data_IF_914152021938
#
_entry.id   IF_914152021938
#
_cell.length_a   1.000
_cell.length_b   1.000
_cell.length_c   1.000
_cell.angle_alpha   90.00
_cell.angle_beta   90.00
_cell.angle_gamma   90.00
#
_symmetry.space_group_name_H-M   'P 1'
#
loop_
_entity.id
_entity.type
_entity.pdbx_description
1 polymer ?
#
# COMPACT_ATOMS: atom_id res chain seq x y z
N UNK A 1 10.09 -13.34 -3.15
CA UNK A 1 9.60 -13.67 -4.19
C UNK A 1 8.10 -13.23 -4.31
N UNK A 2 7.78 -12.09 -4.05
CA UNK A 2 6.20 -11.09 -4.16
C UNK A 2 5.69 -10.72 -5.15
N UNK A 3 6.51 -10.82 -6.65
CA UNK A 3 6.43 -10.37 -7.65
C UNK A 3 4.98 -10.68 -8.62
N UNK A 4 4.20 -11.34 -8.06
CA UNK A 4 2.76 -11.77 -8.87
C UNK A 4 1.97 -12.08 -8.16
N UNK A 5 1.23 -10.83 -7.02
CA UNK A 5 0.60 -11.30 -6.52
C UNK A 5 -0.54 -9.86 -7.14
N UNK A 6 -1.43 -9.91 -7.54
CA UNK A 6 -2.53 -8.92 -8.22
C UNK A 6 -3.19 -8.35 -7.06
N UNK A 7 -3.50 -9.19 -6.12
CA UNK A 7 -4.32 -8.42 -4.95
C UNK A 7 -3.48 -9.36 -3.39
N UNK A 8 -3.19 -8.74 -2.37
CA UNK A 8 -2.77 -9.46 -1.46
C UNK A 8 -3.46 -9.80 -0.53
N UNK A 9 -5.21 -9.53 -0.60
CA UNK A 9 -6.27 -10.11 -0.02
C UNK A 9 -6.66 -11.63 -0.49
N UNK A 10 -7.32 -11.88 -1.80
CA UNK A 10 -6.35 -13.44 -2.17
C UNK A 10 -5.79 -13.99 -1.68
N UNK A 11 -4.60 -13.65 -1.31
CA UNK A 11 -3.85 -14.82 -0.51
C UNK A 11 -3.76 -14.87 0.71
N UNK A 12 -4.54 -13.48 1.69
CA UNK A 12 -4.97 -13.87 2.87
C UNK A 12 -5.83 -14.93 3.02
N UNK A 13 -6.66 -15.32 2.05
CA UNK A 13 -7.96 -15.34 2.24
C UNK A 13 -7.69 -16.87 1.75
N UNK A 14 -6.36 -17.48 1.28
CA UNK A 14 -6.29 -19.03 0.72
C UNK A 14 -5.39 -19.35 1.74
N UNK A 15 -4.48 -18.79 2.46
CA UNK A 15 -3.55 -19.35 3.54
C UNK A 15 -3.32 -18.61 3.98
N UNK A 16 -3.08 -19.23 5.63
CA UNK A 16 -3.01 -18.94 7.22
C UNK A 16 -1.35 -17.70 6.87
N UNK A 17 -0.83 -18.74 6.53
CA UNK A 17 0.67 -17.62 6.54
C UNK A 17 0.52 -16.38 5.51
N UNK A 18 -0.25 -16.25 5.11
CA UNK A 18 -0.32 -15.53 3.79
C UNK A 18 -1.15 -14.41 4.72
N UNK A 19 -2.89 -14.65 5.04
CA UNK A 19 -2.96 -14.12 6.31
C UNK A 19 -2.16 -13.26 7.69
N UNK A 20 -0.90 -13.95 8.05
CA UNK A 20 -0.16 -13.46 8.74
C UNK A 20 0.62 -12.28 8.46
N UNK A 21 1.27 -12.73 7.60
CA UNK A 21 2.09 -11.94 6.58
C UNK A 21 0.69 -10.34 6.17
N UNK A 22 -0.58 -10.24 5.88
CA UNK A 22 -1.08 -9.57 5.50
C UNK A 22 -1.90 -8.84 7.33
N UNK A 23 -1.44 -9.34 7.88
CA UNK A 23 -1.52 -8.43 9.14
C UNK A 23 -0.35 -7.69 9.74
N UNK A 24 0.43 -7.67 8.94
CA UNK A 24 2.04 -7.04 9.54
C UNK A 24 1.96 -5.84 8.47
N UNK A 25 1.61 -4.64 8.91
CA UNK A 25 1.72 -3.26 8.51
C UNK A 25 3.50 -3.07 8.20
N UNK A 26 4.15 -3.72 8.41
CA UNK A 26 5.46 -3.22 7.91
C UNK A 26 5.77 -4.37 6.21
N UNK A 27 5.13 -5.59 6.43
CA UNK A 27 4.78 -6.28 5.07
C UNK A 27 3.84 -6.13 4.08
N UNK A 28 2.71 -5.11 4.38
CA UNK A 28 1.90 -4.51 3.56
C UNK A 28 2.44 -3.37 2.81
N UNK A 29 3.43 -2.52 3.78
CA UNK A 29 4.53 -1.31 3.23
C UNK A 29 5.67 -1.59 2.38
N UNK A 30 6.13 -2.90 2.88
CA UNK A 30 6.73 -3.10 1.87
C UNK A 30 6.18 -3.84 0.46
N UNK A 31 5.17 -4.38 0.56
CA UNK A 31 4.74 -4.82 -0.61
C UNK A 31 3.97 -3.73 -1.72
N UNK A 32 3.36 -2.31 -0.69
CA UNK A 32 3.29 -1.33 -1.57
C UNK A 32 4.63 -0.23 -2.50
N UNK A 33 5.35 -0.47 -2.07
CA UNK A 33 6.72 -0.36 -2.22
C UNK A 33 7.45 -1.03 -3.38
N UNK A 34 7.54 -2.08 -3.21
CA UNK A 34 7.93 -3.25 -4.34
C UNK A 34 6.68 -3.15 -5.44
N UNK A 35 5.62 -3.22 -5.12
CA UNK A 35 4.50 -3.30 -6.16
C UNK A 35 4.14 -2.07 -7.33
N UNK A 36 3.96 -0.50 -6.32
CA UNK A 36 4.08 0.46 -6.92
C UNK A 36 5.34 1.61 -7.02
N UNK A 37 6.13 1.62 -6.37
CA UNK A 37 7.08 2.35 -6.16
C UNK A 37 6.79 2.98 -4.95
N UNK A 38 7.79 3.77 -4.55
CA UNK A 38 7.85 4.72 -3.39
C UNK A 38 7.05 5.75 -3.69
N UNK A 39 7.33 6.27 -4.90
CA UNK A 39 6.02 7.76 -5.43
C UNK A 39 4.51 7.08 -5.68
N UNK A 40 4.35 5.95 -5.21
CA UNK A 40 3.19 5.78 -5.48
C UNK A 40 2.25 4.98 -4.48
N UNK A 41 2.88 4.16 -3.53
CA UNK A 41 2.48 3.71 -2.88
C UNK A 41 1.60 4.22 -1.77
N UNK A 42 1.72 4.98 -1.74
CA UNK A 42 0.59 6.17 -0.01
C UNK A 42 -0.74 6.03 -1.59
N UNK A 43 -1.08 6.42 -2.89
CA UNK A 43 -2.16 6.44 -3.51
C UNK A 43 -2.28 5.44 -3.50
N UNK A 44 -1.73 4.33 -3.65
CA UNK A 44 -2.19 2.86 -3.95
C UNK A 44 -2.85 2.35 -2.82
N UNK A 45 -2.07 2.76 -1.55
CA UNK A 45 -2.68 2.29 -0.28
C UNK A 45 -3.99 2.60 0.23
N UNK A 46 -4.24 4.12 -0.50
CA UNK A 46 -5.69 4.44 -0.16
C UNK A 46 -6.70 4.20 -0.91
N UNK A 47 -5.97 4.17 -2.26
CA UNK A 47 -6.97 3.44 -3.42
C UNK A 47 -7.05 1.68 -3.01
N UNK A 48 -6.65 0.82 -2.27
CA UNK A 48 -7.03 -0.48 -1.64
C UNK A 48 -7.99 -0.25 -0.64
N UNK A 49 -8.25 0.56 0.20
CA UNK A 49 -9.24 1.03 1.28
C UNK A 49 -8.86 0.22 2.45
N UNK A 50 -9.57 -0.11 3.50
CA UNK A 50 -9.58 0.38 4.85
C UNK A 50 -9.43 -1.43 5.44
N UNK A 51 -9.82 -2.23 4.38
CA UNK A 51 -9.32 -3.64 4.30
C UNK A 51 -7.62 -3.73 5.05
N UNK A 52 -7.01 -2.81 3.84
CA UNK A 52 -5.47 -3.14 3.89
C UNK A 52 -4.95 -1.96 4.43
N UNK A 53 -5.56 -0.63 4.61
CA UNK A 53 -4.61 0.38 5.22
C UNK A 53 -5.08 0.72 6.03
N UNK A 54 -4.20 0.92 7.52
CA UNK A 54 -4.23 0.90 8.93
C UNK A 54 -3.53 2.30 9.56
N UNK A 55 -3.58 2.50 10.33
CA UNK A 55 -2.94 3.76 11.22
C UNK A 55 -1.30 3.27 10.92
N UNK A 56 -1.63 1.78 11.81
CA UNK A 56 0.71 1.62 11.36
C UNK A 56 0.83 1.52 9.85
N UNK A 57 0.11 0.80 8.77
CA UNK A 57 0.51 0.91 7.51
C UNK A 57 1.26 2.86 7.24
N UNK A 58 -0.07 3.49 7.59
CA UNK A 58 -0.09 5.33 6.99
C UNK A 58 1.45 5.34 7.99
N UNK A 59 1.74 5.46 9.46
CA UNK A 59 2.80 5.59 10.11
C UNK A 59 4.25 5.22 9.28
N UNK A 60 4.08 3.76 9.04
CA UNK A 60 5.06 3.32 8.30
C UNK A 60 5.77 3.61 6.95
N UNK A 61 4.36 4.49 5.73
CA UNK A 61 4.63 5.05 4.60
C UNK A 61 5.43 6.39 4.95
N UNK A 62 4.99 6.95 5.96
CA UNK A 62 5.57 8.20 6.39
C UNK A 62 6.93 8.50 7.22
N UNK A 63 7.02 7.52 7.86
CA UNK A 63 8.47 6.73 8.24
C UNK A 63 9.91 6.57 7.23
N UNK A 64 9.16 6.23 6.14
CA UNK A 64 10.34 4.89 4.96
C UNK A 64 10.28 6.55 3.74
N UNK A 65 9.77 7.84 4.60
CA UNK A 65 9.96 8.97 3.70
C UNK A 65 9.55 9.03 2.20
N UNK A 66 8.39 8.10 2.19
CA UNK A 66 7.35 7.78 1.01
C UNK A 66 7.24 9.39 0.11
N UNK A 67 7.92 9.85 -0.87
CA UNK A 67 8.07 11.15 -1.31
C UNK A 67 6.62 11.39 -1.98
N UNK A 68 6.06 12.29 -1.74
CA UNK A 68 4.45 13.06 -2.25
C UNK A 68 4.59 13.56 -3.71
N UNK A 69 4.11 11.96 -4.72
CA UNK A 69 4.76 12.56 -6.56
C UNK A 69 3.98 13.64 -6.99
N UNK A 70 4.22 14.04 -7.91
CA UNK A 70 3.86 14.94 -9.22
C UNK A 70 2.55 14.64 -9.24
N UNK A 71 2.23 13.10 -9.66
CA UNK A 71 1.17 12.35 -10.11
C UNK A 71 -0.01 12.27 -9.05
N UNK A 72 0.70 12.55 -7.39
CA UNK A 72 -0.43 12.44 -6.47
C UNK A 72 -1.15 14.14 -6.69
N UNK A 73 -0.20 15.23 -6.93
CA UNK A 73 -0.61 16.17 -6.86
C UNK A 73 -1.71 16.09 -8.10
N UNK A 74 -1.18 15.89 -9.00
CA UNK A 74 -2.29 15.86 -10.06
C UNK A 74 -3.46 15.43 -9.86
N UNK A 75 -3.92 14.37 -9.40
CA UNK A 75 -4.88 13.60 -8.94
C UNK A 75 -5.94 14.11 -7.72
N UNK A 76 -5.10 14.79 -6.99
CA UNK A 76 -5.45 16.13 -5.93
C UNK A 76 -6.03 17.51 -6.95
N UNK A 77 -5.83 17.99 -8.11
CA UNK A 77 -6.04 18.72 -8.70
C UNK A 77 -7.11 18.58 -9.11
N UNK A 78 -7.44 17.72 -9.94
CA UNK A 78 -8.59 16.85 -10.40
C UNK A 78 -9.49 16.51 -9.82
N UNK A 79 -9.66 16.43 -8.04
CA UNK A 79 -10.65 15.92 -7.57
C UNK A 79 -11.51 17.28 -7.05
N UNK A 80 -10.15 18.30 -6.75
CA UNK A 80 -10.48 19.98 -5.95
C UNK A 80 -10.63 20.59 -6.97
N UNK A 81 -10.09 20.70 -7.97
CA UNK A 81 -9.55 22.14 -8.62
C UNK A 81 -10.54 22.57 -9.88
#
# INVERSE_FOLDING_TARGET
>A
MINYVETPINLALSSRSWARIDKDPYAKTEWLILHYGKAHAKFHAVRLGPSFIDVAVCQDLFARKVIISRYFIQRLLMHFG
#
